data_IF_111048138409
#
_entry.id   IF_111048138409
#
_cell.length_a   1.000
_cell.length_b   1.000
_cell.length_c   1.000
_cell.angle_alpha   90.00
_cell.angle_beta   90.00
_cell.angle_gamma   90.00
#
_symmetry.space_group_name_H-M   'P 1'
#
loop_
_entity.id
_entity.type
_entity.pdbx_description
1 polymer ?
#
# COMPACT_ATOMS: atom_id res chain seq x y z
N UNK A 1 -25.49 -26.40 -71.83
CA UNK A 1 -26.05 -25.66 -70.82
C UNK A 1 -24.19 -25.44 -70.79
N UNK A 2 -24.13 -24.01 -70.61
CA UNK A 2 -23.11 -23.61 -70.81
C UNK A 2 -22.20 -23.86 -69.42
N UNK A 3 -20.79 -24.08 -69.40
CA UNK A 3 -19.40 -24.19 -68.18
C UNK A 3 -19.36 -22.66 -67.74
N UNK A 4 -19.86 -21.59 -67.66
CA UNK A 4 -20.23 -20.56 -67.33
C UNK A 4 -21.20 -20.22 -65.95
N UNK A 5 -22.16 -21.15 -66.12
CA UNK A 5 -22.90 -21.12 -64.93
C UNK A 5 -22.74 -22.22 -63.64
N UNK A 6 -21.61 -22.86 -64.06
CA UNK A 6 -21.42 -23.27 -62.34
C UNK A 6 -19.95 -23.18 -62.00
N UNK A 7 -19.41 -22.13 -62.07
CA UNK A 7 -18.40 -21.37 -61.46
C UNK A 7 -19.16 -20.04 -60.85
N UNK A 8 -20.33 -19.68 -61.17
CA UNK A 8 -20.60 -18.95 -60.04
C UNK A 8 -21.28 -19.17 -59.31
N UNK A 9 -21.85 -20.51 -58.71
CA UNK A 9 -22.47 -21.21 -57.89
C UNK A 9 -21.78 -21.48 -57.09
N UNK A 10 -20.09 -22.34 -57.36
CA UNK A 10 -19.14 -23.08 -56.09
C UNK A 10 -18.56 -21.72 -55.74
N UNK A 11 -18.59 -20.21 -55.96
CA UNK A 11 -17.59 -18.66 -55.70
C UNK A 11 -18.46 -18.44 -54.49
N UNK A 12 -19.72 -18.82 -54.39
CA UNK A 12 -20.47 -17.93 -53.17
C UNK A 12 -20.44 -19.00 -52.31
N UNK A 13 -20.39 -20.44 -51.80
CA UNK A 13 -20.61 -21.61 -51.01
C UNK A 13 -18.74 -21.33 -50.14
N UNK A 14 -17.97 -20.98 -50.68
CA UNK A 14 -16.89 -21.02 -50.18
C UNK A 14 -16.32 -19.42 -49.67
N UNK A 15 -17.30 -18.32 -49.70
CA UNK A 15 -17.24 -17.05 -48.83
C UNK A 15 -18.04 -17.19 -47.67
N UNK A 16 -18.53 -17.84 -47.46
CA UNK A 16 -19.97 -17.78 -46.31
C UNK A 16 -19.51 -18.60 -44.91
N UNK A 17 -18.39 -18.82 -45.14
CA UNK A 17 -17.67 -19.63 -44.13
C UNK A 17 -16.26 -18.97 -43.42
N UNK A 18 -15.77 -17.64 -43.95
CA UNK A 18 -14.89 -17.18 -43.33
C UNK A 18 -15.47 -15.97 -42.27
N UNK A 19 -16.33 -15.92 -42.43
CA UNK A 19 -17.41 -14.72 -41.38
C UNK A 19 -17.85 -14.62 -40.43
N UNK A 20 -17.88 -16.15 -40.02
CA UNK A 20 -18.95 -16.40 -38.58
C UNK A 20 -17.27 -17.24 -37.69
N UNK A 21 -15.92 -17.08 -37.97
CA UNK A 21 -15.22 -18.18 -37.34
C UNK A 21 -13.97 -16.82 -36.37
N UNK A 22 -14.31 -15.75 -36.37
CA UNK A 22 -13.36 -14.67 -35.91
C UNK A 22 -13.55 -14.21 -34.44
N UNK A 23 -14.53 -14.60 -33.48
CA UNK A 23 -14.81 -13.81 -32.69
C UNK A 23 -14.91 -14.90 -31.45
N UNK A 24 -14.29 -16.57 -31.72
CA UNK A 24 -14.28 -17.44 -30.60
C UNK A 24 -13.34 -17.54 -29.66
N UNK A 25 -12.06 -17.24 -30.28
CA UNK A 25 -10.58 -17.72 -29.66
C UNK A 25 -9.87 -16.66 -28.71
N UNK A 26 -10.48 -15.45 -28.96
CA UNK A 26 -9.84 -14.14 -28.54
C UNK A 26 -9.93 -14.24 -25.98
N UNK A 27 -10.71 -15.03 -26.05
CA UNK A 27 -11.22 -14.75 -24.87
C UNK A 27 -10.17 -15.40 -24.01
N UNK A 28 -9.15 -16.90 -24.56
CA UNK A 28 -9.16 -17.71 -23.69
C UNK A 28 -7.34 -16.88 -23.15
N UNK A 29 -6.86 -16.21 -23.86
CA UNK A 29 -5.54 -15.16 -23.52
C UNK A 29 -5.43 -13.39 -22.48
N UNK A 30 -6.51 -13.40 -22.69
CA UNK A 30 -7.11 -11.69 -21.97
C UNK A 30 -6.92 -12.03 -19.97
N UNK A 31 -5.81 -11.63 -19.76
CA UNK A 31 -6.40 -11.44 -17.97
C UNK A 31 -7.57 -11.25 -17.78
N UNK A 32 -8.60 -11.82 -17.11
CA UNK A 32 -9.94 -11.41 -16.19
C UNK A 32 -9.92 -9.94 -15.11
N UNK A 33 -10.44 -9.47 -15.07
CA UNK A 33 -10.30 -8.02 -13.96
C UNK A 33 -9.77 -9.05 -12.82
N UNK A 34 -10.21 -9.70 -12.59
CA UNK A 34 -9.63 -10.50 -11.22
C UNK A 34 -7.86 -11.03 -11.38
N UNK A 35 -7.82 -11.21 -12.47
CA UNK A 35 -5.73 -11.26 -12.80
C UNK A 35 -5.55 -10.43 -13.32
N UNK A 36 -5.56 -8.85 -13.21
CA UNK A 36 -5.20 -7.48 -13.27
C UNK A 36 -4.02 -7.70 -12.32
N UNK A 37 -3.40 -7.04 -12.30
CA UNK A 37 -2.01 -6.26 -11.05
C UNK A 37 -2.10 -5.18 -11.46
N UNK A 38 -1.72 -3.98 -10.75
CA UNK A 38 -1.37 -2.96 -10.30
C UNK A 38 0.98 -3.96 -10.32
N UNK A 39 1.56 -3.06 -10.96
CA UNK A 39 2.98 -3.54 -10.93
C UNK A 39 3.11 -2.56 -9.86
N UNK A 40 4.17 -3.44 -9.40
CA UNK A 40 5.24 -2.30 -8.04
C UNK A 40 5.77 -1.50 -8.42
N UNK A 41 5.89 -0.02 -7.39
CA UNK A 41 6.48 0.81 -8.32
C UNK A 41 8.05 0.44 -7.30
N UNK A 42 8.28 -0.15 -6.16
CA UNK A 42 9.47 -0.65 -5.75
C UNK A 42 9.21 -1.78 -5.29
N UNK A 43 10.36 -3.05 -6.10
CA UNK A 43 10.28 -4.53 -5.66
C UNK A 43 11.25 -4.58 -4.87
N UNK A 44 10.60 -4.30 -3.45
CA UNK A 44 11.40 -4.55 -1.60
C UNK A 44 11.30 -6.25 -1.96
N UNK A 45 10.62 -7.00 -2.05
CA UNK A 45 10.28 -8.41 -1.65
C UNK A 45 11.80 -8.95 -3.09
N UNK A 46 12.60 -8.38 -3.80
CA UNK A 46 13.60 -8.43 -4.34
C UNK A 46 14.72 -7.98 -3.95
N UNK A 47 14.84 -7.39 -3.03
CA UNK A 47 16.15 -6.52 -2.35
C UNK A 47 16.88 -7.72 -0.94
N UNK A 48 17.51 -7.08 -0.35
CA UNK A 48 18.50 -7.40 0.23
C UNK A 48 18.96 -6.78 1.52
N UNK A 49 19.19 -7.19 2.75
CA UNK A 49 19.01 -6.63 4.11
C UNK A 49 17.50 -5.86 4.71
N UNK A 50 18.23 -5.77 6.27
CA UNK A 50 17.65 -5.35 7.07
C UNK A 50 16.36 -4.10 6.83
N UNK A 51 15.82 -3.59 7.33
CA UNK A 51 14.76 -2.63 6.96
C UNK A 51 14.01 -2.13 8.17
N UNK A 52 14.10 -1.16 8.37
CA UNK A 52 13.42 -0.14 9.88
C UNK A 52 12.05 0.28 9.16
N UNK A 53 11.13 0.31 9.97
CA UNK A 53 9.63 1.18 9.71
C UNK A 53 9.91 2.38 10.68
N UNK A 54 10.49 3.13 10.21
CA UNK A 54 10.41 4.51 11.04
C UNK A 54 9.24 5.44 11.48
N UNK A 55 7.93 5.05 12.15
CA UNK A 55 7.16 5.81 12.51
C UNK A 55 7.58 7.13 13.58
N UNK A 56 6.82 8.24 13.12
CA UNK A 56 7.09 9.70 13.86
C UNK A 56 5.78 10.11 14.34
N UNK A 57 5.82 10.52 15.27
CA UNK A 57 4.63 10.89 15.72
C UNK A 57 4.95 12.33 16.19
N UNK A 58 4.49 13.42 15.72
CA UNK A 58 4.92 15.07 16.48
C UNK A 58 4.38 15.13 18.06
N UNK A 59 4.41 16.11 18.78
CA UNK A 59 4.11 15.60 20.36
C UNK A 59 2.81 16.59 20.36
N UNK A 60 2.30 17.37 19.75
CA UNK A 60 0.94 17.57 19.27
C UNK A 60 -0.14 16.97 19.03
N UNK A 61 0.34 15.64 18.25
CA UNK A 61 -0.52 14.31 18.05
C UNK A 61 -0.84 14.05 19.30
N UNK A 62 -2.27 14.16 19.61
CA UNK A 62 -2.70 13.33 20.97
C UNK A 62 -3.43 11.82 20.13
N UNK A 63 -2.94 11.05 20.45
CA UNK A 63 -3.14 9.86 20.35
C UNK A 63 -3.87 9.12 21.50
N UNK A 64 -4.71 8.06 21.41
CA UNK A 64 -5.07 7.50 23.07
C UNK A 64 -4.24 6.75 23.24
N UNK A 65 -2.95 5.99 21.94
CA UNK A 65 -2.33 5.15 21.97
C UNK A 65 -1.08 5.34 21.34
N UNK A 66 0.08 4.61 21.26
CA UNK A 66 1.33 4.85 20.89
C UNK A 66 1.31 4.77 19.34
N UNK A 67 1.06 4.91 18.36
CA UNK A 67 1.02 5.05 17.15
C UNK A 67 2.00 4.70 16.26
N UNK A 68 2.94 5.02 17.20
CA UNK A 68 4.38 4.65 16.38
C UNK A 68 4.64 3.26 16.40
N UNK A 69 4.29 2.50 17.86
CA UNK A 69 4.23 1.10 17.94
C UNK A 69 2.87 0.64 16.93
N UNK A 70 1.90 0.80 17.07
CA UNK A 70 0.56 -0.01 15.84
C UNK A 70 0.97 0.39 14.70
N UNK A 71 1.45 1.27 14.19
CA UNK A 71 2.17 1.92 12.60
C UNK A 71 3.34 0.66 12.98
N UNK A 72 4.28 0.33 13.04
CA UNK A 72 5.04 -0.31 12.63
C UNK A 72 5.01 -1.82 12.71
N UNK A 73 3.97 -2.44 13.57
CA UNK A 73 3.37 -3.09 13.88
C UNK A 73 2.68 -4.33 12.79
N UNK A 74 1.58 -2.92 12.65
CA UNK A 74 1.21 -3.37 11.16
C UNK A 74 1.96 -3.22 9.86
N UNK A 75 2.55 -2.30 9.72
CA UNK A 75 3.80 -2.73 8.82
C UNK A 75 4.57 -3.80 8.57
N UNK A 76 4.95 -4.55 9.88
CA UNK A 76 5.73 -5.42 9.97
C UNK A 76 4.85 -6.55 9.12
N UNK A 77 3.81 -6.81 9.66
CA UNK A 77 2.80 -8.02 9.67
C UNK A 77 2.62 -7.74 8.04
N UNK A 78 2.07 -6.43 7.43
CA UNK A 78 1.80 -6.14 6.18
C UNK A 78 2.98 -6.42 4.90
N UNK A 79 4.31 -6.34 5.62
CA UNK A 79 5.34 -7.11 4.60
C UNK A 79 5.57 -8.36 4.73
N UNK A 80 5.75 -8.83 6.04
CA UNK A 80 5.57 -10.36 5.94
C UNK A 80 4.47 -11.30 5.17
N UNK A 81 3.29 -10.82 5.03
CA UNK A 81 2.28 -11.36 4.53
C UNK A 81 1.91 -11.00 2.97
N UNK A 82 2.42 -10.09 2.56
CA UNK A 82 2.05 -9.15 1.18
C UNK A 82 3.22 -9.36 0.61
N UNK A 83 4.41 -8.23 1.09
CA UNK A 83 5.49 -8.46 0.64
C UNK A 83 6.49 -9.41 0.07
N UNK A 84 5.94 -10.54 1.15
CA UNK A 84 6.59 -11.80 1.57
C UNK A 84 8.11 -12.06 1.95
N UNK A 85 8.09 -10.41 2.77
CA UNK A 85 9.65 -10.59 3.49
C UNK A 85 10.00 -11.80 4.54
N UNK A 86 11.10 -11.95 4.97
CA UNK A 86 11.44 -12.74 6.05
C UNK A 86 11.63 -12.03 6.96
N UNK A 87 10.87 -12.29 8.13
CA UNK A 87 11.02 -11.99 9.59
C UNK A 87 12.26 -11.63 9.96
N UNK A 88 13.52 -11.67 9.78
CA UNK A 88 14.85 -11.62 10.42
C UNK A 88 15.20 -10.41 9.64
N UNK A 89 14.33 -9.39 8.21
CA UNK A 89 14.96 -8.27 7.39
C UNK A 89 13.86 -7.70 8.00
N UNK A 90 13.11 -7.68 9.17
CA UNK A 90 11.82 -6.34 9.53
C UNK A 90 12.45 -6.26 11.57
N UNK A 91 13.19 -4.88 11.19
CA UNK A 91 13.86 -4.51 12.55
C UNK A 91 12.34 -4.70 13.59
N UNK A 92 12.19 -4.99 14.32
CA UNK A 92 11.13 -5.04 15.77
C UNK A 92 11.10 -3.48 16.25
N UNK A 93 9.63 -3.00 16.12
CA UNK A 93 9.37 -1.61 16.98
C UNK A 93 10.60 -1.96 18.81
N UNK A 94 10.21 -2.80 19.23
CA UNK A 94 10.97 -3.20 20.57
C UNK A 94 12.22 -2.60 20.20
N UNK A 95 13.36 -2.81 19.42
CA UNK A 95 14.53 -2.70 19.18
C UNK A 95 15.22 -1.15 18.99
N UNK A 96 14.11 -0.69 18.12
CA UNK A 96 14.10 0.96 17.78
C UNK A 96 13.76 1.71 19.13
N UNK A 97 13.03 1.25 20.25
CA UNK A 97 12.68 1.99 21.48
C UNK A 97 13.58 1.91 22.04
N UNK A 98 14.69 0.70 22.61
CA UNK A 98 16.17 0.36 23.08
C UNK A 98 17.09 1.65 22.59
N UNK A 99 17.25 1.94 21.79
CA UNK A 99 18.19 2.40 20.83
C UNK A 99 17.80 3.74 21.30
N UNK A 100 16.74 4.20 20.73
CA UNK A 100 16.31 5.55 21.58
C UNK A 100 16.24 5.98 22.49
N UNK A 101 16.10 5.34 23.42
CA UNK A 101 16.73 5.59 25.01
C UNK A 101 17.94 5.67 24.92
N UNK A 102 18.81 5.08 24.82
CA UNK A 102 20.43 5.36 24.44
C UNK A 102 21.30 6.49 23.65
N UNK A 103 20.06 6.97 23.16
CA UNK A 103 20.44 7.99 22.25
C UNK A 103 20.47 9.50 22.40
N UNK A 104 21.31 10.56 22.71
CA UNK A 104 20.83 11.66 23.24
C UNK A 104 20.01 12.24 21.99
N UNK A 105 19.27 13.17 23.22
CA UNK A 105 17.36 13.45 22.86
C UNK A 105 17.48 14.22 21.70
N UNK A 106 18.65 14.84 21.35
CA UNK A 106 18.46 15.57 19.83
C UNK A 106 18.35 14.39 18.27
N UNK A 107 19.03 12.99 18.79
CA UNK A 107 18.92 12.30 17.93
C UNK A 107 18.18 11.46 17.79
N UNK A 108 17.27 10.74 19.30
CA UNK A 108 16.03 9.85 18.93
C UNK A 108 14.71 9.87 18.47
N UNK A 109 15.13 11.26 17.62
CA UNK A 109 14.10 11.06 16.51
C UNK A 109 14.89 11.22 14.65
N UNK A 110 16.39 10.46 14.82
CA UNK A 110 16.92 10.62 13.93
C UNK A 110 16.54 9.04 12.97
N UNK A 111 16.18 9.08 11.70
CA UNK A 111 15.83 7.76 11.71
C UNK A 111 16.59 7.11 10.97
N UNK A 112 17.73 7.64 10.15
CA UNK A 112 18.69 7.02 9.64
C UNK A 112 19.96 6.50 10.67
N UNK A 113 20.42 7.51 11.32
CA UNK A 113 20.98 7.30 12.42
C UNK A 113 20.42 5.97 13.16
N UNK A 114 19.60 5.81 13.94
CA UNK A 114 18.71 4.80 14.09
C UNK A 114 18.78 3.23 13.12
N UNK A 115 18.59 3.48 12.21
CA UNK A 115 18.43 2.06 11.17
C UNK A 115 20.09 1.77 10.38
N UNK A 116 20.62 2.93 10.74
CA UNK A 116 22.26 2.94 10.87
C UNK A 116 22.86 1.95 12.29
N UNK A 117 22.55 2.24 12.97
CA UNK A 117 22.65 1.82 14.16
C UNK A 117 22.57 0.12 14.56
N UNK A 118 21.13 -0.20 13.90
CA UNK A 118 20.48 -1.10 13.67
C UNK A 118 20.69 -2.20 12.55
N UNK A 119 21.91 -1.55 11.94
CA UNK A 119 22.49 -2.50 10.90
C UNK A 119 21.43 -2.48 9.32
N UNK A 120 20.53 -1.75 9.73
CA UNK A 120 19.55 -1.46 8.33
C UNK A 120 20.50 -1.35 6.94
N UNK A 121 19.98 -2.08 5.96
CA UNK A 121 19.82 -1.24 4.50
C UNK A 121 18.94 -0.34 4.05
N UNK A 122 17.50 -0.63 4.69
CA UNK A 122 16.56 0.72 3.74
C UNK A 122 15.77 0.95 4.89
N UNK A 123 15.34 2.44 5.45
CA UNK A 123 14.22 3.06 6.32
C UNK A 123 13.39 3.13 5.67
N UNK A 124 12.30 2.88 5.92
CA UNK A 124 10.76 3.39 5.39
C UNK A 124 10.12 4.13 6.44
N UNK A 125 9.95 5.75 6.19
CA UNK A 125 9.69 6.82 7.11
C UNK A 125 8.19 6.96 6.81
N UNK A 126 7.33 6.65 8.04
CA UNK A 126 6.04 6.97 7.80
C UNK A 126 5.77 8.43 9.20
N UNK A 127 5.48 9.53 8.15
CA UNK A 127 5.04 10.75 9.25
C UNK A 127 3.41 10.49 9.40
N UNK A 128 3.34 10.88 10.58
CA UNK A 128 1.81 10.87 10.98
C UNK A 128 1.74 12.63 11.07
N UNK A 129 1.04 13.41 9.60
CA UNK A 129 0.87 14.66 9.68
C UNK A 129 -0.70 14.59 10.31
N UNK A 130 -1.28 13.76 10.74
CA UNK A 130 -2.83 14.23 11.34
C UNK A 130 -3.37 13.22 11.96
N UNK A 131 -4.03 13.09 12.92
CA UNK A 131 -4.42 12.30 13.24
C UNK A 131 -6.22 12.62 14.17
N UNK A 132 -7.16 12.17 14.10
CA UNK A 132 -8.39 12.79 14.74
C UNK A 132 -9.11 11.23 15.03
N UNK A 133 -9.48 10.70 16.24
CA UNK A 133 -10.52 9.48 16.87
C UNK A 133 -11.14 10.26 17.10
N UNK A 134 -12.65 10.69 17.27
CA UNK A 134 -14.04 11.11 17.79
C UNK A 134 -14.49 9.90 18.82
N UNK A 135 -15.45 10.16 19.18
CA UNK A 135 -16.33 8.46 19.80
C UNK A 135 -17.98 9.56 20.24
N UNK A 136 -18.51 8.88 19.80
CA UNK A 136 -19.91 9.08 20.30
C UNK A 136 -20.49 8.82 21.29
N UNK A 137 -20.75 9.26 22.09
CA UNK A 137 -21.17 9.07 23.75
C UNK A 137 -21.98 7.78 23.61
N UNK A 138 -22.61 7.51 23.49
CA UNK A 138 -24.14 6.76 23.15
C UNK A 138 -24.13 5.26 22.97
N UNK A 139 -22.89 4.87 22.00
CA UNK A 139 -22.99 3.51 21.00
C UNK A 139 -22.02 2.63 21.21
N UNK A 140 -20.67 3.18 21.61
CA UNK A 140 -19.34 2.51 21.11
C UNK A 140 -18.62 2.94 19.97
N UNK A 141 -19.46 3.57 18.98
CA UNK A 141 -18.86 3.99 18.18
C UNK A 141 -17.58 5.36 17.75
N UNK A 142 -16.92 5.09 17.00
CA UNK A 142 -15.66 5.79 16.75
C UNK A 142 -15.95 6.46 15.22
N UNK A 143 -15.26 7.72 14.94
CA UNK A 143 -15.16 8.17 13.64
C UNK A 143 -13.17 8.01 13.56
N UNK A 144 -12.46 7.75 12.77
CA UNK A 144 -11.48 7.60 12.84
C UNK A 144 -10.84 8.68 11.72
N UNK A 145 -9.70 9.28 11.69
CA UNK A 145 -9.15 9.45 10.32
C UNK A 145 -7.27 9.59 11.01
N UNK A 146 -6.65 9.23 9.85
CA UNK A 146 -4.86 9.31 9.94
C UNK A 146 -4.67 9.87 8.59
N UNK A 147 -3.86 10.91 8.42
CA UNK A 147 -3.00 11.29 7.45
C UNK A 147 -1.82 11.26 7.46
N UNK A 148 -0.82 10.75 6.62
CA UNK A 148 0.79 10.49 6.77
C UNK A 148 1.36 10.23 5.34
N UNK A 149 2.76 10.70 5.87
CA UNK A 149 3.50 10.88 4.49
C UNK A 149 4.66 9.93 4.59
N UNK A 150 4.86 8.81 4.02
CA UNK A 150 5.64 7.90 3.59
C UNK A 150 6.63 8.13 2.30
N UNK A 151 7.65 7.69 2.80
CA UNK A 151 9.24 7.78 2.28
C UNK A 151 9.64 6.56 2.45
N UNK A 152 10.50 5.71 1.80
CA UNK A 152 11.58 4.69 1.53
C UNK A 152 12.82 5.36 1.15
N UNK A 153 14.02 4.91 2.01
CA UNK A 153 15.38 5.61 1.31
C UNK A 153 16.33 4.39 1.69
N UNK A 154 17.49 4.21 0.77
CA UNK A 154 18.50 3.58 1.68
C UNK A 154 19.41 4.07 2.63
N UNK A 155 20.17 3.21 2.75
CA UNK A 155 20.98 4.20 4.02
C UNK A 155 21.94 5.10 3.78
N UNK A 156 22.19 5.51 2.65
CA UNK A 156 22.75 6.32 2.26
C UNK A 156 22.12 7.88 2.39
N UNK A 157 20.84 7.83 2.47
CA UNK A 157 19.49 8.73 2.27
C UNK A 157 19.60 9.06 0.51
N UNK A 158 19.65 8.11 0.20
CA UNK A 158 19.00 7.92 -1.69
C UNK A 158 17.50 7.88 -0.99
N UNK A 159 16.72 8.60 -1.93
CA UNK A 159 15.18 8.66 -1.93
C UNK A 159 15.06 7.60 -2.63
N UNK A 160 14.26 6.11 -2.44
CA UNK A 160 13.95 5.31 -3.41
C UNK A 160 12.04 5.49 -3.69
N UNK A 161 11.31 5.57 -2.89
CA UNK A 161 10.40 5.55 -2.99
C UNK A 161 9.47 6.36 -2.25
N UNK A 162 8.10 7.22 -2.73
CA UNK A 162 8.12 7.31 -4.31
C UNK A 162 8.95 8.54 -5.35
N UNK A 163 8.47 8.62 -6.29
CA UNK A 163 9.66 9.16 -6.93
C UNK A 163 9.06 11.13 -6.63
N UNK A 164 8.00 11.41 -6.15
CA UNK A 164 7.48 12.76 -5.39
C UNK A 164 8.18 13.08 -4.14
N UNK A 165 7.92 13.62 -3.60
CA UNK A 165 8.41 14.38 -2.49
C UNK A 165 8.10 13.37 -1.18
N UNK A 166 6.93 12.74 -1.23
CA UNK A 166 6.75 11.55 -0.70
C UNK A 166 4.82 11.13 -0.96
N UNK A 167 4.65 10.03 -0.34
CA UNK A 167 3.24 9.34 -0.86
C UNK A 167 2.22 9.84 0.49
N UNK A 168 1.25 10.78 0.44
CA UNK A 168 0.67 11.53 1.16
C UNK A 168 -0.63 10.61 0.84
N UNK A 169 -0.97 10.26 2.32
CA UNK A 169 -2.53 9.18 2.51
C UNK A 169 -3.29 9.60 3.39
N UNK A 170 -4.28 9.59 2.83
CA UNK A 170 -5.32 10.07 3.91
C UNK A 170 -6.65 8.80 4.60
N UNK A 171 -6.60 8.47 5.40
CA UNK A 171 -7.86 7.21 5.81
C UNK A 171 -8.05 7.64 6.84
N UNK A 172 -9.41 7.34 6.61
CA UNK A 172 -10.45 7.26 7.21
C UNK A 172 -11.64 6.06 7.57
N UNK A 173 -12.75 6.21 8.58
CA UNK A 173 -13.61 5.50 8.74
C UNK A 173 -14.74 6.29 9.48
N UNK A 174 -15.99 6.18 9.34
CA UNK A 174 -17.13 6.37 9.70
C UNK A 174 -17.79 5.75 10.28
N UNK A 175 -18.18 5.53 11.73
CA UNK A 175 -19.23 5.49 12.45
C UNK A 175 -18.79 3.77 12.93
N UNK A 176 -17.76 3.38 13.24
CA UNK A 176 -17.03 2.05 13.64
C UNK A 176 -17.72 1.67 14.96
N UNK A 177 -18.56 0.34 15.13
CA UNK A 177 -18.29 -0.02 16.77
C UNK A 177 -17.32 -0.65 16.73
N UNK A 178 -16.13 -0.50 17.67
CA UNK A 178 -15.16 -1.07 18.68
C UNK A 178 -15.08 -0.47 19.77
N UNK A 179 -13.43 -0.40 19.84
CA UNK A 179 -12.97 0.54 21.27
C UNK A 179 -11.53 1.17 20.09
N UNK A 180 -11.52 2.50 20.99
CA UNK A 180 -10.25 3.09 20.53
C UNK A 180 -8.60 2.39 20.04
N UNK A 181 -8.36 1.02 20.47
CA UNK A 181 -7.35 0.66 19.84
C UNK A 181 -7.77 -0.27 18.90
N UNK A 182 -9.09 -0.79 18.83
CA UNK A 182 -9.53 -1.33 17.52
C UNK A 182 -9.55 -0.75 16.49
N UNK A 183 -10.19 0.82 16.68
CA UNK A 183 -9.74 1.93 16.04
C UNK A 183 -8.62 2.53 15.39
N UNK A 184 -7.73 2.44 16.24
CA UNK A 184 -6.46 2.42 16.15
C UNK A 184 -5.81 1.57 15.47
N UNK A 185 -6.08 0.53 15.26
CA UNK A 185 -5.15 -0.45 14.76
C UNK A 185 -6.01 -0.60 13.32
N UNK A 186 -7.29 -0.57 13.05
CA UNK A 186 -7.92 -0.10 11.81
C UNK A 186 -6.74 0.28 10.93
N UNK A 187 -6.44 2.09 11.36
CA UNK A 187 -6.15 2.91 10.89
C UNK A 187 -4.77 2.71 10.36
N UNK A 188 -4.18 1.75 11.72
CA UNK A 188 -3.18 1.67 11.26
C UNK A 188 -2.65 0.14 9.93
N UNK A 189 -3.27 -0.75 9.93
CA UNK A 189 -3.89 -1.49 8.78
C UNK A 189 -3.48 -1.35 8.02
N UNK A 190 -4.49 0.01 7.58
CA UNK A 190 -5.05 0.79 6.61
C UNK A 190 -4.00 0.79 5.74
N UNK A 191 -3.18 1.62 6.37
CA UNK A 191 -1.95 2.73 6.63
C UNK A 191 -0.78 2.12 5.87
N UNK A 192 -0.86 0.58 6.81
CA UNK A 192 0.70 -0.65 6.05
C UNK A 192 -0.33 -0.91 4.95
N UNK A 193 -1.40 -1.01 4.63
CA UNK A 193 -1.80 -1.59 3.11
C UNK A 193 -1.54 -0.74 2.29
N UNK A 194 -2.46 0.46 2.25
CA UNK A 194 -1.95 1.75 1.46
C UNK A 194 -0.75 1.90 0.99
N UNK A 195 0.17 1.71 1.65
CA UNK A 195 1.79 2.07 1.70
C UNK A 195 2.20 0.92 1.07
N UNK A 196 2.31 -0.38 1.52
CA UNK A 196 2.66 -1.43 1.45
C UNK A 196 2.34 -1.90 -0.29
N UNK A 197 1.38 -1.67 -0.82
CA UNK A 197 0.88 -2.68 -1.86
C UNK A 197 1.82 -2.07 -3.24
N UNK A 198 2.44 -0.91 -2.60
CA UNK A 198 3.65 -0.21 -3.83
C UNK A 198 4.97 -0.88 -3.89
N UNK A 199 4.67 -2.26 -2.85
CA UNK A 199 6.37 -2.73 -2.60
C UNK A 199 6.14 -4.24 -3.62
N UNK A 200 4.87 -4.78 -4.36
CA UNK A 200 4.76 -5.54 -4.53
C UNK A 200 3.37 -5.67 -5.83
N UNK A 201 3.34 -6.45 -6.57
CA UNK A 201 2.22 -6.41 -7.59
C UNK A 201 1.31 -6.86 -6.94
N UNK A 202 0.17 -6.24 -7.22
CA UNK A 202 -0.97 -6.17 -6.24
C UNK A 202 -2.06 -6.40 -7.12
N UNK A 203 -3.05 -7.17 -6.80
CA UNK A 203 -4.16 -7.71 -7.24
C UNK A 203 -4.81 -6.35 -7.26
N UNK A 204 -5.62 -5.96 -9.00
CA UNK A 204 -6.53 -4.70 -8.92
C UNK A 204 -7.42 -4.51 -7.95
N UNK A 205 -8.17 -5.65 -7.88
CA UNK A 205 -9.55 -5.62 -6.78
C UNK A 205 -9.16 -5.24 -5.49
N UNK A 206 -8.05 -5.86 -5.17
CA UNK A 206 -7.43 -5.44 -3.59
C UNK A 206 -6.81 -3.92 -3.40
N UNK A 207 -6.72 -3.36 -4.59
CA UNK A 207 -5.36 -2.19 -4.57
C UNK A 207 -5.98 -1.34 -3.54
N UNK A 208 -7.03 -1.08 -3.59
CA UNK A 208 -8.03 -0.12 -3.06
C UNK A 208 -8.98 -0.46 -2.13
N UNK A 209 -8.87 -0.03 -0.85
CA UNK A 209 -9.77 -0.32 0.32
C UNK A 209 -10.60 1.00 0.95
N UNK A 210 -11.73 0.05 1.67
CA UNK A 210 -12.90 1.58 1.77
C UNK A 210 -12.48 2.65 2.61
N UNK A 211 -11.63 2.57 3.61
CA UNK A 211 -10.90 3.02 4.45
C UNK A 211 -10.22 4.60 3.79
N UNK A 212 -9.53 4.13 1.95
CA UNK A 212 -8.85 4.95 1.77
C UNK A 212 -9.45 6.54 1.27
N UNK A 213 -9.14 7.25 1.69
CA UNK A 213 -10.28 9.01 1.28
C UNK A 213 -9.64 9.29 -0.34
N UNK A 214 -10.28 9.22 -0.86
CA UNK A 214 -9.95 10.26 -2.41
C UNK A 214 -10.01 11.71 -1.68
N UNK A 215 -8.68 11.62 -2.34
CA UNK A 215 -8.49 13.75 -2.71
C UNK A 215 -9.81 14.00 -3.17
N UNK A 216 -10.64 14.56 -2.95
CA UNK A 216 -11.05 15.71 -3.47
C UNK A 216 -10.60 16.95 -4.42
N UNK A 217 -10.17 16.98 -5.46
CA UNK A 217 -9.93 18.33 -5.73
C UNK A 217 -10.55 19.13 -5.64
N UNK A 218 -10.22 19.92 -4.03
CA UNK A 218 -11.17 20.86 -3.93
C UNK A 218 -10.75 22.11 -4.52
N UNK A 219 -10.01 22.25 -5.56
CA UNK A 219 -9.04 23.07 -6.42
C UNK A 219 -9.87 23.42 -8.34
N UNK A 220 -10.81 22.39 -8.39
CA UNK A 220 -12.24 22.38 -9.78
C UNK A 220 -13.47 22.99 -8.88
N UNK A 221 -13.67 23.56 -8.84
CA UNK A 221 -14.73 24.62 -8.74
C UNK A 221 -14.93 26.09 -9.46
#
# INVERSE_FOLDING_TARGET
MSKKTILSVLGLALGAVCIAGCGGIASIGTPTASEKEIPAEFAMGQTEGKIVVFASQSAWLKSPMDLRAELTKSFEQAFEERVRLKKERLIPYSDIVKLRMELAENERNDAFKIASKLNAAYVLTVEVMDFELSTFAERDFFNGMIQTKSCLYDIKGDKLWPEDEGRVLTLGFEAEKGTAKSAVEKLSNATAHCVTRYFYNCKQERFRIAEEQKEFDYYKW
#
